data_IF_635565656077
#
_entry.id   IF_635565656077
#
_cell.length_a   1.000
_cell.length_b   1.000
_cell.length_c   1.000
_cell.angle_alpha   90.00
_cell.angle_beta   90.00
_cell.angle_gamma   90.00
#
_symmetry.space_group_name_H-M   'P 1'
#
loop_
_entity.id
_entity.type
_entity.pdbx_description
1 polymer ?
#
# COMPACT_ATOMS: atom_id res chain seq x y z
N UNK A 1 17.47 7.01 -19.69
CA UNK A 1 16.15 7.10 -19.66
C UNK A 1 15.42 5.81 -19.11
N UNK A 2 15.63 4.66 -19.28
CA UNK A 2 14.54 3.68 -18.83
C UNK A 2 15.29 3.21 -17.26
N UNK A 3 15.61 3.70 -16.20
CA UNK A 3 15.76 3.07 -15.00
C UNK A 3 14.59 4.09 -14.13
N UNK A 4 14.35 5.35 -14.68
CA UNK A 4 13.79 6.50 -14.22
C UNK A 4 12.09 5.67 -14.77
N UNK A 5 11.90 5.71 -15.69
CA UNK A 5 10.72 4.58 -15.78
C UNK A 5 9.74 3.35 -15.05
N UNK A 6 10.99 3.01 -15.04
CA UNK A 6 10.75 1.48 -14.29
C UNK A 6 10.31 1.82 -12.61
N UNK A 7 11.00 3.37 -12.01
CA UNK A 7 10.71 3.80 -11.07
C UNK A 7 9.16 3.66 -10.57
N UNK A 8 9.15 5.02 -11.60
CA UNK A 8 7.49 5.12 -11.61
C UNK A 8 6.29 4.19 -11.54
N UNK A 9 6.78 3.26 -12.35
CA UNK A 9 5.73 1.58 -12.76
C UNK A 9 5.83 0.98 -11.51
N UNK A 10 7.05 0.78 -10.84
CA UNK A 10 6.72 -0.08 -9.75
C UNK A 10 6.50 0.96 -8.31
N UNK A 11 6.38 2.30 -8.32
CA UNK A 11 5.22 2.47 -7.72
C UNK A 11 4.34 2.98 -7.65
N UNK A 12 3.82 2.83 -8.83
CA UNK A 12 2.45 2.74 -9.08
C UNK A 12 1.60 1.47 -8.97
N UNK A 13 2.63 0.03 -8.98
CA UNK A 13 1.82 -1.38 -8.72
C UNK A 13 2.00 -1.21 -7.35
N UNK A 14 2.97 -0.70 -6.33
CA UNK A 14 2.69 -1.01 -5.30
C UNK A 14 1.66 -0.33 -4.50
N UNK A 15 1.70 0.85 -4.86
CA UNK A 15 0.41 1.58 -4.53
C UNK A 15 -0.75 0.58 -4.45
N UNK A 16 -1.52 0.09 -5.88
CA UNK A 16 -2.16 -0.90 -6.36
C UNK A 16 -1.91 -2.48 -5.49
N UNK A 17 -0.81 -2.76 -5.29
CA UNK A 17 -0.87 -4.10 -4.45
C UNK A 17 -1.30 -3.50 -2.78
N UNK A 18 -0.56 -2.12 -2.74
CA UNK A 18 -1.58 -2.14 -1.14
C UNK A 18 -2.68 -1.79 -0.70
N UNK A 19 -3.17 -1.34 -1.51
CA UNK A 19 -5.12 -1.39 -2.01
C UNK A 19 -5.14 -3.09 -2.05
N UNK A 20 -4.91 -2.91 -2.78
CA UNK A 20 -5.36 -5.03 -2.74
C UNK A 20 -5.18 -5.52 -0.99
N UNK A 21 -3.91 -5.70 -0.71
CA UNK A 21 -3.64 -6.18 1.07
C UNK A 21 -4.54 -5.71 1.20
N UNK A 22 -4.92 -4.13 1.31
CA UNK A 22 -5.69 -3.78 2.66
C UNK A 22 -7.36 -3.79 3.02
N UNK A 23 -7.36 -4.34 1.28
CA UNK A 23 -8.71 -4.83 1.02
C UNK A 23 -9.32 -6.23 1.45
N UNK A 24 -8.01 -6.63 1.39
CA UNK A 24 -8.18 -8.60 1.62
C UNK A 24 -7.92 -9.11 3.38
N UNK A 25 -6.98 -7.99 3.88
CA UNK A 25 -7.49 -7.73 5.11
C UNK A 25 -8.37 -7.47 5.73
N UNK A 26 -9.50 -6.56 5.04
CA UNK A 26 -10.65 -5.93 5.69
C UNK A 26 -11.46 -7.03 5.84
N UNK A 27 -11.43 -7.80 4.25
CA UNK A 27 -12.21 -8.95 3.73
C UNK A 27 -12.10 -10.35 5.12
N UNK A 28 -10.99 -10.05 5.44
CA UNK A 28 -10.34 -11.45 6.72
C UNK A 28 -11.11 -11.36 8.18
N UNK A 29 -11.63 -9.99 8.28
CA UNK A 29 -11.83 -8.79 9.54
C UNK A 29 -13.29 -9.75 9.03
N UNK A 30 -13.78 -9.49 8.09
CA UNK A 30 -14.75 -9.53 8.33
C UNK A 30 -16.18 -10.55 8.04
N UNK A 31 -14.86 -12.02 7.56
CA UNK A 31 -15.53 -12.85 6.76
C UNK A 31 -15.10 -14.12 7.81
N UNK A 32 -13.81 -13.89 8.07
CA UNK A 32 -13.10 -15.22 8.80
C UNK A 32 -13.09 -15.08 10.35
N UNK A 33 -13.29 -13.76 10.92
CA UNK A 33 -13.17 -13.19 12.51
C UNK A 33 -12.27 -13.31 12.94
N UNK A 34 -10.97 -13.28 11.64
CA UNK A 34 -9.67 -13.79 11.85
C UNK A 34 -8.79 -12.04 12.27
N UNK A 35 -9.38 -11.45 13.70
CA UNK A 35 -9.13 -10.35 13.50
C UNK A 35 -7.32 -9.82 13.43
N UNK A 36 -6.46 -10.70 13.65
CA UNK A 36 -5.07 -10.49 14.28
C UNK A 36 -4.73 -10.64 12.73
N UNK A 37 -4.52 -11.70 12.00
CA UNK A 37 -4.38 -12.06 10.69
C UNK A 37 -5.21 -10.73 9.67
N UNK A 38 -6.04 -10.29 9.38
CA UNK A 38 -6.55 -8.77 9.15
C UNK A 38 -5.77 -7.63 9.30
N UNK A 39 -5.57 -7.68 10.60
CA UNK A 39 -4.71 -6.64 11.04
C UNK A 39 -3.40 -6.69 10.38
N UNK A 40 -2.89 -7.96 10.32
CA UNK A 40 -1.38 -8.23 9.88
C UNK A 40 -1.38 -8.01 8.14
N UNK A 41 -2.22 -8.38 7.64
CA UNK A 41 -2.49 -7.88 6.42
C UNK A 41 -2.55 -6.14 6.12
N UNK A 42 -3.11 -5.56 6.56
CA UNK A 42 -3.14 -4.47 6.39
C UNK A 42 -1.92 -3.34 6.84
N UNK A 43 -1.34 -3.77 7.97
CA UNK A 43 -0.29 -3.12 8.24
C UNK A 43 0.99 -3.79 6.93
N UNK A 44 0.91 -5.17 6.69
CA UNK A 44 2.06 -4.95 5.53
C UNK A 44 1.23 -4.07 4.21
N UNK A 45 0.33 -4.27 4.03
CA UNK A 45 -0.18 -3.52 3.00
C UNK A 45 0.23 -1.55 2.83
N UNK A 46 0.12 -0.90 3.95
CA UNK A 46 0.66 0.00 4.53
C UNK A 46 2.57 0.35 4.40
N UNK A 47 3.38 -1.25 4.89
CA UNK A 47 4.48 -1.31 5.00
C UNK A 47 5.09 -1.28 3.55
N UNK A 48 4.58 -1.99 2.34
CA UNK A 48 5.09 -1.98 0.84
C UNK A 48 4.69 -0.99 0.01
N UNK A 49 4.28 -0.35 0.71
CA UNK A 49 4.07 1.36 0.01
C UNK A 49 4.37 2.63 1.11
N UNK A 50 5.24 2.42 2.20
CA UNK A 50 5.26 3.41 2.95
C UNK A 50 5.93 4.74 2.36
N UNK A 51 7.07 4.31 1.75
CA UNK A 51 7.73 5.18 0.83
C UNK A 51 7.01 6.14 0.05
N UNK A 52 6.46 5.41 -0.64
CA UNK A 52 4.91 5.91 -1.93
C UNK A 52 4.45 6.92 -1.16
N UNK A 53 3.29 6.75 0.22
CA UNK A 53 2.81 7.46 0.48
C UNK A 53 3.14 8.30 1.31
N UNK A 54 4.77 8.51 1.47
CA UNK A 54 4.80 9.16 2.90
C UNK A 54 5.95 10.78 1.42
N UNK A 55 5.93 10.44 -0.14
CA UNK A 55 5.92 11.07 -1.00
C UNK A 55 4.96 11.99 -2.04
N UNK A 56 3.76 10.78 -1.14
CA UNK A 56 2.03 11.68 -1.63
C UNK A 56 1.94 12.73 -0.91
N UNK A 57 1.87 12.28 0.37
CA UNK A 57 2.15 13.01 1.78
C UNK A 57 2.71 14.48 1.50
N UNK A 58 4.31 14.19 1.29
CA UNK A 58 5.17 15.44 1.44
C UNK A 58 5.10 16.30 0.30
N UNK A 59 4.29 15.20 -1.17
CA UNK A 59 4.27 16.41 -2.10
C UNK A 59 2.87 17.28 -1.62
N UNK A 60 1.99 17.16 -0.76
CA UNK A 60 1.03 17.63 -1.04
C UNK A 60 1.64 19.00 0.07
N UNK A 61 2.83 19.04 0.63
CA UNK A 61 2.73 20.28 1.62
C UNK A 61 3.86 21.33 1.00
N UNK A 62 3.83 21.87 -0.25
CA UNK A 62 4.46 22.57 -0.97
C UNK A 62 3.88 23.10 -2.09
N UNK A 63 2.39 23.21 -1.83
CA UNK A 63 1.55 23.63 -2.91
C UNK A 63 0.38 24.99 -2.09
#
# INVERSE_FOLDING_TARGET
>A
MKKIESIEWLSRISIILSILLSSFGIYIIIKDVEILEGIVYIFLAFSISIDNWIKLFKNKKKS
#
